data_IF_681718570087
#
_entry.id   IF_681718570087
#
_cell.length_a   1.000
_cell.length_b   1.000
_cell.length_c   1.000
_cell.angle_alpha   90.00
_cell.angle_beta   90.00
_cell.angle_gamma   90.00
#
_symmetry.space_group_name_H-M   'P 1'
#
loop_
_entity.id
_entity.type
_entity.pdbx_description
1 polymer ?
#
# COMPACT_ATOMS: atom_id res chain seq x y z
N UNK A 1 0.14 -10.54 4.94
CA UNK A 1 1.26 -10.38 5.35
C UNK A 1 1.08 -8.92 6.22
N UNK A 2 1.96 -8.40 7.34
CA UNK A 2 2.12 -7.07 7.76
C UNK A 2 2.59 -6.16 6.96
N UNK A 3 1.83 -5.14 6.52
CA UNK A 3 2.62 -3.66 5.51
C UNK A 3 3.60 -3.33 6.08
N UNK A 4 3.96 -2.59 7.51
CA UNK A 4 4.73 -2.56 7.94
C UNK A 4 6.39 -3.04 7.83
N UNK A 5 5.94 -4.30 8.01
CA UNK A 5 7.18 -5.68 7.98
C UNK A 5 7.50 -5.73 6.25
N UNK A 6 6.58 -5.69 5.53
CA UNK A 6 7.15 -5.91 3.88
C UNK A 6 7.71 -4.31 3.73
N UNK A 7 7.24 -3.18 3.97
CA UNK A 7 8.06 -1.96 3.80
C UNK A 7 9.45 -2.02 4.14
N UNK A 8 9.54 -2.57 5.45
CA UNK A 8 10.75 -2.30 6.28
C UNK A 8 11.82 -3.48 5.48
N UNK A 9 11.31 -4.49 5.02
CA UNK A 9 12.35 -5.39 4.13
C UNK A 9 12.42 -4.90 2.76
N UNK A 10 11.76 -4.43 2.03
CA UNK A 10 12.11 -3.46 0.90
C UNK A 10 12.84 -2.42 1.25
N UNK A 11 12.59 -1.53 2.08
CA UNK A 11 13.90 -1.03 2.45
C UNK A 11 15.04 -1.03 2.78
N UNK A 12 15.12 -1.95 3.62
CA UNK A 12 16.81 -2.74 3.81
C UNK A 12 17.02 -3.17 2.50
N UNK A 13 16.60 -3.86 1.46
CA UNK A 13 17.03 -4.13 0.28
C UNK A 13 17.47 -2.91 -0.63
N UNK A 14 16.75 -1.73 -1.05
CA UNK A 14 16.99 -0.55 -1.26
C UNK A 14 18.30 0.26 -0.37
N UNK A 15 18.43 -0.09 0.62
CA UNK A 15 19.64 0.62 1.76
C UNK A 15 20.76 0.14 1.11
N UNK A 16 20.95 -1.09 0.64
CA UNK A 16 21.41 -1.57 0.44
C UNK A 16 22.36 -1.60 -1.27
N UNK A 17 21.15 -1.61 -2.27
CA UNK A 17 21.73 -1.71 -3.55
C UNK A 17 21.35 -0.50 -4.41
N UNK A 18 20.22 0.64 -3.70
CA UNK A 18 20.18 1.59 -4.64
C UNK A 18 20.68 2.52 -4.81
N UNK A 19 21.42 3.04 -6.17
CA UNK A 19 22.27 3.94 -6.60
C UNK A 19 21.76 5.27 -6.67
N UNK A 20 20.26 5.69 -6.89
CA UNK A 20 19.51 6.72 -6.72
C UNK A 20 18.33 6.93 -6.20
N UNK A 21 17.92 7.63 -5.92
CA UNK A 21 16.34 8.00 -5.33
C UNK A 21 15.16 7.61 -5.79
N UNK A 22 14.73 6.78 -4.86
CA UNK A 22 13.44 5.57 -4.72
C UNK A 22 12.02 5.98 -3.81
N UNK A 23 11.25 5.81 -4.40
CA UNK A 23 9.98 5.40 -3.32
C UNK A 23 9.01 4.21 -3.70
N UNK A 24 7.98 3.86 -3.16
CA UNK A 24 7.41 2.77 -3.61
C UNK A 24 5.93 3.23 -3.56
N UNK A 25 5.68 2.19 -4.51
CA UNK A 25 3.80 2.09 -4.41
C UNK A 25 3.29 1.20 -3.55
N UNK A 26 2.30 1.05 -2.76
CA UNK A 26 2.11 -0.24 -2.11
C UNK A 26 1.06 -1.00 -2.46
N UNK A 27 1.19 -2.30 -2.86
CA UNK A 27 0.31 -3.00 -3.23
C UNK A 27 -0.76 -3.47 -2.55
N UNK A 28 -1.68 -3.05 -2.56
CA UNK A 28 -2.80 -3.80 -1.20
C UNK A 28 -3.53 -4.89 -1.76
N UNK A 29 -3.35 -6.20 -1.71
CA UNK A 29 -3.98 -7.13 -2.41
C UNK A 29 -5.28 -8.14 -0.99
N UNK A 30 -4.70 -7.70 -0.02
CA UNK A 30 -5.66 -7.71 1.01
C UNK A 30 -6.02 -7.14 1.90
N UNK A 31 -6.97 -6.38 1.82
CA UNK A 31 -7.48 -4.78 2.94
C UNK A 31 -8.39 -5.30 3.67
N UNK A 32 -7.33 -5.92 5.18
CA UNK A 32 -7.86 -5.97 5.81
C UNK A 32 -8.19 -4.67 6.89
N UNK A 33 -8.96 -5.27 8.02
CA UNK A 33 -9.15 -3.51 8.60
C UNK A 33 -7.85 -2.86 9.50
N UNK A 34 -6.69 -3.58 9.83
CA UNK A 34 -5.81 -3.84 10.16
C UNK A 34 -4.59 -2.74 9.30
N UNK A 35 -5.06 -2.79 8.03
CA UNK A 35 -4.23 -2.89 6.75
C UNK A 35 -4.78 -1.04 6.77
N UNK A 36 -6.23 -1.08 6.37
CA UNK A 36 -6.78 0.02 6.14
C UNK A 36 -6.32 1.24 7.05
N UNK A 37 -7.11 0.90 8.30
CA UNK A 37 -7.02 1.87 9.50
C UNK A 37 -5.72 2.37 10.60
N UNK A 38 -4.42 1.43 10.85
CA UNK A 38 -3.80 1.58 11.41
C UNK A 38 -2.22 1.08 9.88
N UNK A 39 -2.24 0.30 9.03
CA UNK A 39 -0.69 0.45 8.39
C UNK A 39 -1.13 1.94 7.50
N UNK A 40 -1.83 2.13 6.66
CA UNK A 40 -2.32 2.75 5.43
C UNK A 40 -2.04 4.54 6.11
N UNK A 41 -2.37 4.93 6.72
CA UNK A 41 -2.52 6.49 7.62
C UNK A 41 -0.74 6.55 7.56
N UNK A 42 -0.51 5.74 8.73
CA UNK A 42 1.24 5.64 9.25
C UNK A 42 2.19 5.47 7.97
N UNK A 43 1.95 4.90 7.24
CA UNK A 43 2.68 4.80 5.71
C UNK A 43 2.55 5.95 5.00
N UNK A 44 1.01 6.64 4.93
CA UNK A 44 1.13 7.70 4.05
C UNK A 44 2.05 8.99 4.68
N UNK A 45 1.61 9.06 6.05
CA UNK A 45 2.69 10.08 6.73
C UNK A 45 4.04 10.03 6.96
N UNK A 46 5.03 8.95 6.59
CA UNK A 46 5.77 8.82 6.66
C UNK A 46 6.48 8.86 4.77
N UNK A 47 5.83 9.26 4.22
CA UNK A 47 5.52 9.62 2.72
C UNK A 47 5.58 8.75 1.43
N UNK A 48 5.11 7.49 1.96
CA UNK A 48 4.22 6.40 0.83
C UNK A 48 3.02 6.72 0.56
N UNK A 49 2.52 7.90 0.00
CA UNK A 49 1.21 8.56 -0.65
C UNK A 49 0.68 7.64 -1.22
N UNK A 50 0.87 6.70 -2.58
CA UNK A 50 0.28 6.17 -3.89
C UNK A 50 0.26 4.01 -3.40
N UNK A 51 -1.28 3.80 -3.95
CA UNK A 51 -1.56 2.64 -3.20
C UNK A 51 -1.98 2.03 -4.81
N UNK A 52 -1.22 0.58 -5.19
CA UNK A 52 -1.75 -0.09 -6.15
C UNK A 52 -2.46 -0.95 -5.69
N UNK A 53 -3.62 -0.76 -6.38
CA UNK A 53 -4.37 -2.05 -6.25
C UNK A 53 -4.76 -3.12 -7.77
N UNK A 54 -5.48 -4.39 -7.78
CA UNK A 54 -5.56 -5.03 -8.78
C UNK A 54 -7.39 -5.42 -9.00
N UNK A 55 -7.60 -5.04 -9.78
CA UNK A 55 -8.81 -6.09 -10.10
C UNK A 55 -8.85 -6.92 -10.92
N UNK A 56 -7.82 -7.69 -11.23
CA UNK A 56 -7.80 -8.54 -11.88
C UNK A 56 -6.37 -9.17 -11.62
N UNK A 57 -6.49 -10.92 -11.98
CA UNK A 57 -5.26 -12.00 -11.24
C UNK A 57 -5.97 -12.77 -10.11
N UNK A 58 -6.15 -13.77 -10.34
CA UNK A 58 -7.21 -14.38 -9.18
C UNK A 58 -6.90 -14.40 -7.74
N UNK A 59 -5.53 -14.08 -7.17
CA UNK A 59 -4.71 -13.82 -5.77
C UNK A 59 -4.87 -12.46 -5.66
N UNK A 60 -4.87 -12.22 -6.34
CA UNK A 60 -4.85 -10.07 -6.13
C UNK A 60 -6.45 -9.08 -6.30
N UNK A 61 -7.26 -9.97 -7.20
CA UNK A 61 -8.36 -9.18 -7.14
C UNK A 61 -8.93 -8.99 -6.22
N UNK A 62 -9.20 -7.23 -5.24
CA UNK A 62 -10.23 -7.50 -4.20
C UNK A 62 -11.49 -7.70 -4.21
N UNK A 63 -11.97 -7.33 -5.78
CA UNK A 63 -13.04 -7.01 -5.75
C UNK A 63 -13.80 -5.50 -5.34
N UNK A 64 -15.06 -5.05 -5.47
CA UNK A 64 -15.75 -4.24 -5.98
C UNK A 64 -15.46 -3.54 -4.33
N UNK A 65 -16.45 -4.24 -3.16
CA UNK A 65 -16.46 -3.02 -2.01
C UNK A 65 -15.38 -3.41 -1.30
N UNK A 66 -14.03 -4.37 -1.73
CA UNK A 66 -12.97 -3.99 -0.73
C UNK A 66 -12.24 -3.01 -1.71
N UNK A 67 -12.51 -2.63 -3.02
CA UNK A 67 -12.08 -1.23 -3.58
C UNK A 67 -12.66 -0.09 -3.07
N UNK A 68 -14.27 -0.21 -2.48
CA UNK A 68 -14.85 0.92 -1.99
C UNK A 68 -13.77 1.22 -0.51
N UNK A 69 -13.85 0.27 0.10
CA UNK A 69 -13.21 0.50 1.65
C UNK A 69 -11.47 0.67 1.62
N UNK A 70 -11.10 0.52 0.30
CA UNK A 70 -9.45 1.13 -0.75
C UNK A 70 -9.50 2.54 -0.35
N UNK A 71 -10.61 2.78 -1.21
CA UNK A 71 -10.95 4.20 -1.90
C UNK A 71 -10.75 5.03 -0.50
N UNK A 72 -12.01 4.56 0.23
CA UNK A 72 -11.81 5.06 1.46
C UNK A 72 -10.82 5.68 2.42
N UNK A 73 -10.53 4.62 2.92
CA UNK A 73 -9.12 4.73 3.41
C UNK A 73 -8.01 5.78 3.22
N UNK A 74 -7.85 5.67 1.61
CA UNK A 74 -6.79 6.32 0.66
C UNK A 74 -7.54 7.72 1.01
N UNK A 75 -8.80 8.32 0.74
CA UNK A 75 -9.50 9.49 1.06
C UNK A 75 -9.06 10.18 2.25
N UNK A 76 -9.35 9.50 3.26
CA UNK A 76 -8.66 9.72 4.66
C UNK A 76 -7.41 9.92 4.74
N UNK A 77 -6.57 9.30 4.18
CA UNK A 77 -4.95 9.65 4.02
C UNK A 77 -4.57 10.29 3.17
N UNK A 78 -5.04 11.30 2.85
CA UNK A 78 -4.91 11.77 0.98
C UNK A 78 -3.40 11.19 0.25
N UNK A 79 -4.09 9.86 0.13
CA UNK A 79 -3.05 8.90 -0.81
C UNK A 79 -3.90 8.95 -2.52
N UNK A 80 -3.02 8.46 -3.01
CA UNK A 80 -3.61 8.05 -4.35
C UNK A 80 -3.70 6.68 -4.86
N UNK A 81 -5.03 6.59 -5.40
CA UNK A 81 -5.22 4.88 -5.70
C UNK A 81 -4.53 4.90 -7.25
N UNK A 82 -4.17 3.94 -7.52
CA UNK A 82 -3.29 3.22 -9.20
C UNK A 82 -4.23 2.15 -8.65
N UNK A 83 -5.40 2.03 -10.24
CA UNK A 83 -5.85 0.63 -10.53
C UNK A 83 -5.23 -0.08 -11.68
#
# INVERSE_FOLDING_TARGET
MNMMTVVGDYMALAKKGAVIDYTFHLIIADPTDVTLQEHVPVLVAQGHSTLKVFMTYDLLNVGDEKLLDILLAARQSKALVCV
#
